data_IF_931751041157
#
_entry.id   IF_931751041157
#
_cell.length_a   1.000
_cell.length_b   1.000
_cell.length_c   1.000
_cell.angle_alpha   90.00
_cell.angle_beta   90.00
_cell.angle_gamma   90.00
#
_symmetry.space_group_name_H-M   'P 1'
#
loop_
_entity.id
_entity.type
_entity.pdbx_description
1 polymer ?
#
# COMPACT_ATOMS: atom_id res chain seq x y z
N UNK A 1 19.93 8.26 -59.79
CA UNK A 1 19.06 9.02 -58.77
C UNK A 1 18.19 8.29 -58.32
N UNK A 2 18.01 7.15 -57.45
CA UNK A 2 16.66 6.37 -56.85
C UNK A 2 17.32 6.61 -55.46
N UNK A 3 16.67 7.61 -54.41
CA UNK A 3 17.03 7.19 -53.18
C UNK A 3 15.89 6.29 -51.97
N UNK A 4 16.51 5.58 -51.24
CA UNK A 4 15.89 4.22 -51.22
C UNK A 4 15.16 5.29 -49.80
N UNK A 5 13.68 5.35 -49.24
CA UNK A 5 12.95 5.64 -48.25
C UNK A 5 13.03 4.44 -47.33
N UNK A 6 13.91 4.42 -46.47
CA UNK A 6 13.95 3.13 -45.32
C UNK A 6 12.63 4.06 -44.24
N UNK A 7 11.91 3.84 -44.00
CA UNK A 7 10.63 3.50 -42.69
C UNK A 7 11.11 2.67 -42.05
N UNK A 8 11.83 3.11 -40.87
CA UNK A 8 11.86 2.24 -39.79
C UNK A 8 10.90 1.92 -39.10
N UNK A 9 9.74 1.88 -39.46
CA UNK A 9 8.29 1.17 -38.48
C UNK A 9 9.06 0.59 -37.14
N UNK A 10 9.46 2.00 -36.02
CA UNK A 10 9.42 1.79 -34.34
C UNK A 10 8.08 0.99 -33.76
N UNK A 11 7.99 -0.47 -33.91
CA UNK A 11 7.13 -0.94 -33.08
C UNK A 11 7.40 -1.26 -31.69
N UNK A 12 7.37 0.23 -30.68
CA UNK A 12 7.30 0.30 -29.58
C UNK A 12 6.05 -0.70 -28.73
N UNK A 13 6.71 -1.66 -28.21
CA UNK A 13 5.86 -2.97 -27.18
C UNK A 13 4.96 -2.53 -25.85
N UNK A 14 3.69 -1.36 -26.59
CA UNK A 14 3.09 -1.33 -25.89
C UNK A 14 2.87 -2.85 -24.51
N UNK A 15 3.14 -2.39 -23.72
CA UNK A 15 2.90 -3.49 -22.15
C UNK A 15 1.83 -2.66 -21.60
N UNK A 16 1.04 -3.56 -22.19
CA UNK A 16 -0.71 -3.15 -21.33
C UNK A 16 -0.42 -4.11 -20.57
N UNK A 17 0.45 -3.72 -19.03
CA UNK A 17 -0.03 -4.34 -17.69
C UNK A 17 -1.39 -4.33 -17.17
N UNK A 18 -2.47 -5.22 -17.52
CA UNK A 18 -3.62 -5.24 -16.76
C UNK A 18 -3.65 -5.75 -15.64
N UNK A 19 -3.82 -4.75 -14.32
CA UNK A 19 -3.51 -4.68 -12.93
C UNK A 19 -4.62 -5.02 -12.39
N UNK A 20 -5.43 -6.24 -12.45
CA UNK A 20 -7.38 -6.26 -11.59
C UNK A 20 -6.91 -5.82 -10.23
N UNK A 21 -6.94 -4.55 -9.88
CA UNK A 21 -7.14 -4.32 -8.62
C UNK A 21 -8.59 -4.60 -8.20
N UNK A 22 -8.52 -5.75 -7.48
CA UNK A 22 -9.81 -6.29 -6.89
C UNK A 22 -11.18 -5.08 -6.28
N UNK A 23 -10.76 -3.87 -5.85
CA UNK A 23 -11.10 -2.84 -5.24
C UNK A 23 -10.98 -1.65 -5.88
N UNK A 24 -12.29 -1.51 -6.32
CA UNK A 24 -12.78 -0.55 -7.24
C UNK A 24 -12.03 1.41 -6.64
N UNK A 25 -11.49 1.13 -5.20
CA UNK A 25 -10.89 2.23 -4.96
C UNK A 25 -9.61 2.31 -5.40
N UNK A 26 -8.46 1.46 -5.66
CA UNK A 26 -7.25 1.47 -5.55
C UNK A 26 -6.19 0.83 -4.63
N UNK A 27 -5.37 1.54 -4.33
CA UNK A 27 -4.25 1.51 -3.36
C UNK A 27 -4.42 1.97 -2.17
N UNK A 28 -4.21 1.15 -0.78
CA UNK A 28 -4.13 1.98 0.46
C UNK A 28 -2.63 2.40 0.72
N UNK A 29 -2.72 3.11 0.90
CA UNK A 29 -1.01 4.61 1.12
C UNK A 29 -0.71 4.12 2.49
N UNK A 30 0.13 3.48 2.95
CA UNK A 30 1.04 3.06 3.96
C UNK A 30 2.29 3.99 4.01
N UNK A 31 2.70 4.51 5.56
CA UNK A 31 3.70 5.50 5.41
C UNK A 31 3.81 5.20 6.63
N UNK A 32 5.33 5.02 7.65
CA UNK A 32 5.58 5.23 8.75
C UNK A 32 5.88 6.39 9.40
N UNK A 33 5.04 6.86 10.17
CA UNK A 33 4.98 8.09 11.93
C UNK A 33 5.24 7.37 12.96
N UNK A 34 5.99 7.77 13.80
CA UNK A 34 6.63 7.82 14.91
C UNK A 34 6.90 6.06 15.43
N UNK A 35 7.49 5.73 14.07
CA UNK A 35 8.18 3.91 14.35
C UNK A 35 6.77 3.03 13.74
N UNK A 36 5.41 3.71 13.69
CA UNK A 36 4.41 2.72 13.21
C UNK A 36 3.81 2.94 11.91
N UNK A 37 3.11 1.28 11.44
CA UNK A 37 2.15 1.89 10.00
C UNK A 37 1.03 2.92 10.64
N UNK A 38 1.03 4.39 8.96
CA UNK A 38 -0.15 4.88 9.66
C UNK A 38 -0.37 4.73 7.62
N UNK A 39 -2.34 4.21 8.03
CA UNK A 39 -2.64 4.11 6.64
C UNK A 39 -3.66 5.33 6.69
N UNK A 40 -4.34 5.51 5.33
CA UNK A 40 -4.63 6.60 4.26
C UNK A 40 -4.79 6.35 2.89
N UNK A 41 -5.59 6.84 2.47
CA UNK A 41 -6.13 6.96 0.69
C UNK A 41 -6.10 8.21 0.49
N UNK A 42 -5.27 8.60 -1.40
CA UNK A 42 -5.09 9.96 -2.08
C UNK A 42 -7.03 10.19 -2.41
N UNK A 43 -7.39 9.73 -1.95
CA UNK A 43 -8.81 10.60 -2.70
C UNK A 43 -9.83 10.96 -1.62
N UNK A 44 -9.46 12.47 -2.10
CA UNK A 44 -9.91 13.20 -0.78
C UNK A 44 -11.68 13.44 -1.31
N UNK A 45 -12.19 12.90 -1.41
CA UNK A 45 -13.41 12.81 -2.05
C UNK A 45 -14.14 11.91 -1.44
N UNK A 46 -13.83 10.59 -0.57
CA UNK A 46 -14.60 9.73 0.30
C UNK A 46 -15.23 10.22 1.74
N UNK A 47 -16.21 10.30 1.89
CA UNK A 47 -16.53 10.53 3.43
C UNK A 47 -17.61 9.44 3.72
N UNK A 48 -17.96 9.59 4.91
CA UNK A 48 -19.10 8.97 5.83
C UNK A 48 -18.32 7.64 6.83
N UNK A 49 -19.00 6.50 6.97
CA UNK A 49 -18.41 5.27 7.53
C UNK A 49 -18.01 4.54 7.06
N UNK A 50 -16.38 4.03 7.49
CA UNK A 50 -15.35 3.42 7.12
C UNK A 50 -14.84 2.60 8.10
N UNK A 51 -13.99 1.44 7.28
CA UNK A 51 -13.40 0.42 8.36
C UNK A 51 -12.00 0.74 7.95
N UNK A 52 -10.96 0.44 8.68
CA UNK A 52 -9.56 -0.09 8.42
C UNK A 52 -9.64 -1.84 8.98
N UNK A 53 -9.76 -2.51 8.10
CA UNK A 53 -9.49 -4.00 8.17
C UNK A 53 -7.74 -4.31 7.97
N UNK A 54 -7.17 -4.76 8.67
CA UNK A 54 -5.83 -5.45 8.54
C UNK A 54 -5.92 -6.97 9.23
N UNK A 55 -5.40 -7.67 7.94
CA UNK A 55 -5.57 -9.75 8.09
C UNK A 55 -4.45 -10.15 8.21
N UNK A 56 -3.90 -11.11 8.81
CA UNK A 56 -2.73 -11.28 8.49
C UNK A 56 -3.01 -12.41 7.40
N UNK A 57 -1.94 -12.33 6.59
CA UNK A 57 -2.38 -13.57 5.75
C UNK A 57 -1.59 -14.62 5.38
N UNK A 58 -0.90 -15.46 6.53
CA UNK A 58 -0.29 -16.30 7.02
C UNK A 58 -1.28 -17.71 7.36
N UNK A 59 -1.08 -18.34 6.27
CA UNK A 59 -1.51 -19.76 6.47
C UNK A 59 -2.06 -20.30 7.89
N UNK A 60 -3.07 -20.52 8.19
CA UNK A 60 -3.76 -21.06 9.29
C UNK A 60 -4.21 -19.96 10.14
N UNK A 61 -4.22 -18.66 9.84
CA UNK A 61 -4.14 -17.37 10.49
C UNK A 61 -5.44 -16.50 10.81
N UNK A 62 -6.11 -16.63 12.00
CA UNK A 62 -7.27 -15.77 12.23
C UNK A 62 -6.87 -14.56 12.48
N UNK A 63 -6.16 -14.02 12.75
CA UNK A 63 -5.62 -12.71 13.42
C UNK A 63 -6.07 -11.63 12.28
N UNK A 64 -7.24 -10.81 13.08
CA UNK A 64 -7.20 -9.60 12.37
C UNK A 64 -7.66 -8.25 13.40
N UNK A 65 -7.67 -7.47 12.71
CA UNK A 65 -8.07 -6.13 13.39
C UNK A 65 -8.71 -5.10 12.83
N UNK A 66 -9.81 -4.60 13.34
CA UNK A 66 -10.62 -3.51 12.64
C UNK A 66 -10.97 -2.20 13.68
N UNK A 67 -10.70 -1.07 12.75
CA UNK A 67 -10.66 -0.08 13.21
C UNK A 67 -12.05 0.60 12.04
N UNK A 68 -13.16 1.23 12.87
CA UNK A 68 -14.28 2.01 12.88
C UNK A 68 -14.23 3.17 13.11
N UNK A 69 -14.47 4.18 12.27
CA UNK A 69 -14.76 5.47 12.41
C UNK A 69 -15.77 5.92 11.24
N UNK A 70 -15.99 7.16 11.42
CA UNK A 70 -16.81 8.10 10.60
C UNK A 70 -16.18 9.43 10.65
N UNK A 71 -16.16 10.04 9.80
CA UNK A 71 -15.52 11.16 8.91
C UNK A 71 -16.80 12.09 8.19
N UNK A 72 -16.95 13.16 8.42
CA UNK A 72 -17.82 14.20 7.85
C UNK A 72 -17.22 14.79 6.92
N UNK A 73 -15.82 15.14 6.96
CA UNK A 73 -15.35 15.99 5.78
C UNK A 73 -14.37 14.97 4.57
N UNK A 74 -13.59 14.16 5.19
CA UNK A 74 -12.70 13.34 4.49
C UNK A 74 -12.02 11.86 5.16
N UNK A 75 -12.18 10.91 4.55
CA UNK A 75 -11.63 9.26 4.80
C UNK A 75 -9.88 10.33 4.99
N UNK A 76 -9.26 8.97 6.27
CA UNK A 76 -8.34 9.50 6.64
C UNK A 76 -6.95 9.73 5.43
N UNK A 77 -6.37 10.80 5.11
CA UNK A 77 -5.12 11.09 4.10
C UNK A 77 -4.27 11.31 4.73
N UNK A 78 -3.07 11.60 3.84
CA UNK A 78 -1.90 11.60 4.74
C UNK A 78 -1.76 12.40 5.63
N UNK A 79 -2.26 13.67 5.86
CA UNK A 79 -1.65 14.34 6.96
C UNK A 79 -2.86 13.95 8.34
N UNK A 80 -3.87 13.11 8.35
CA UNK A 80 -4.35 12.43 9.73
C UNK A 80 -4.81 11.09 9.07
N UNK A 81 -3.35 10.67 9.10
CA UNK A 81 -3.63 9.14 8.76
C UNK A 81 -3.68 7.84 9.92
N UNK A 82 -4.35 6.88 9.92
CA UNK A 82 -4.99 6.26 11.21
C UNK A 82 -3.50 5.19 11.54
N UNK A 83 -3.23 5.79 12.70
CA UNK A 83 -1.83 5.11 13.06
C UNK A 83 -2.17 3.50 13.93
N UNK A 84 -1.39 2.56 13.44
CA UNK A 84 -1.80 1.21 13.92
C UNK A 84 -1.12 0.76 15.44
N UNK A 85 -1.83 1.51 16.19
CA UNK A 85 -1.89 1.28 17.81
C UNK A 85 -2.91 0.62 18.35
N UNK A 86 -2.49 -0.07 19.91
CA UNK A 86 -3.30 -0.84 20.39
C UNK A 86 -4.41 0.04 20.84
N UNK A 87 -4.44 1.52 21.01
CA UNK A 87 -5.35 2.14 21.24
C UNK A 87 -6.46 2.56 20.24
N UNK A 88 -6.42 2.10 18.74
CA UNK A 88 -6.95 2.44 17.51
C UNK A 88 -7.50 1.29 17.58
N UNK A 89 -6.82 -0.17 17.58
CA UNK A 89 -7.10 -1.58 17.19
C UNK A 89 -7.19 -2.21 18.94
N UNK A 90 -8.78 -2.54 19.04
CA UNK A 90 -9.21 -3.04 20.44
C UNK A 90 -7.42 -4.95 19.69
N UNK A 91 -7.51 -5.25 21.06
CA UNK A 91 -6.83 -6.93 20.64
C UNK A 91 -5.22 -6.14 19.57
N UNK A 92 -5.12 -5.39 19.19
CA UNK A 92 -4.09 -5.56 18.61
C UNK A 92 -2.42 -5.63 19.43
N UNK A 93 -1.10 -6.39 19.32
CA UNK A 93 -0.29 -6.35 20.26
C UNK A 93 0.93 -6.30 19.23
N UNK A 94 0.65 -5.56 18.29
CA UNK A 94 1.94 -5.29 17.49
C UNK A 94 1.79 -6.46 16.05
N UNK A 95 2.91 -6.12 15.13
CA UNK A 95 2.94 -6.50 13.96
C UNK A 95 4.16 -7.70 13.96
N UNK A 96 3.84 -8.93 13.51
CA UNK A 96 5.32 -9.84 13.38
C UNK A 96 6.26 -9.46 12.05
N UNK A 97 7.44 -9.63 12.44
CA UNK A 97 8.34 -9.10 11.21
C UNK A 97 8.16 -10.37 10.17
N UNK A 98 8.57 -9.83 8.92
CA UNK A 98 8.06 -11.09 7.50
C UNK A 98 7.22 -11.33 7.55
N UNK A 99 5.93 -11.08 8.17
CA UNK A 99 4.68 -11.72 8.33
C UNK A 99 3.53 -11.03 7.44
N UNK A 100 3.12 -11.22 5.90
CA UNK A 100 2.47 -10.54 5.44
C UNK A 100 0.94 -10.30 6.38
N UNK A 101 0.15 -9.20 5.73
CA UNK A 101 -0.78 -8.65 6.00
C UNK A 101 -1.15 -7.65 4.42
N UNK A 102 -2.99 -7.70 5.07
CA UNK A 102 -3.57 -6.98 4.07
C UNK A 102 -4.27 -6.27 4.93
N UNK A 103 -4.04 -4.62 4.35
CA UNK A 103 -5.16 -3.80 4.78
C UNK A 103 -5.94 -3.58 3.82
N UNK A 104 -7.18 -3.32 4.66
CA UNK A 104 -8.26 -2.87 3.59
C UNK A 104 -9.09 -1.49 4.08
N UNK A 105 -8.70 -0.74 4.04
CA UNK A 105 -9.29 0.67 4.20
C UNK A 105 -10.92 1.40 2.92
N UNK A 106 -12.20 1.20 3.77
CA UNK A 106 -13.27 1.84 2.64
C UNK A 106 -14.41 1.18 3.52
N UNK A 107 -15.64 1.95 2.59
CA UNK A 107 -16.87 1.79 3.32
C UNK A 107 -17.63 0.56 2.55
N UNK A 108 -19.23 0.58 2.27
CA UNK A 108 -19.79 0.14 1.28
C UNK A 108 -19.50 0.10 0.17
N UNK A 109 -19.59 1.80 -0.51
CA UNK A 109 -19.33 1.49 -2.05
C UNK A 109 -18.25 1.38 -2.53
N UNK A 110 -17.26 1.57 -2.08
CA UNK A 110 -15.79 1.96 -2.31
C UNK A 110 -14.77 1.30 -1.03
N UNK A 111 -13.78 0.03 -1.41
CA UNK A 111 -12.95 0.10 -1.11
C UNK A 111 -11.42 -0.23 -1.62
N UNK A 112 -10.59 0.36 -0.77
CA UNK A 112 -9.08 0.50 -0.80
C UNK A 112 -8.31 -0.63 -0.32
N UNK A 113 -7.10 -1.70 -0.99
CA UNK A 113 -6.09 -2.47 -0.36
C UNK A 113 -5.03 -2.48 -0.67
N UNK A 114 -3.86 -2.90 0.27
CA UNK A 114 -2.74 -2.87 0.17
C UNK A 114 -2.04 -4.07 1.21
N UNK A 115 -1.71 -5.15 0.24
CA UNK A 115 -0.37 -5.95 0.75
C UNK A 115 0.79 -5.40 1.22
N UNK A 116 1.00 -6.11 2.99
CA UNK A 116 2.49 -5.34 3.07
C UNK A 116 2.83 -6.41 4.04
N UNK A 117 3.97 -6.03 4.44
CA UNK A 117 4.91 -6.91 5.40
C UNK A 117 5.66 -5.39 6.60
N UNK A 118 5.85 -6.13 7.98
CA UNK A 118 6.99 -5.15 8.45
C UNK A 118 8.80 -5.92 8.05
N UNK A 119 9.77 -5.34 9.17
CA UNK A 119 10.62 -5.32 9.39
C UNK A 119 11.57 -4.58 10.22
N UNK A 120 12.28 -5.10 11.01
CA UNK A 120 13.17 -4.57 12.14
C UNK A 120 14.57 -4.04 11.07
N UNK A 121 15.25 -2.39 11.24
CA UNK A 121 16.48 -2.46 10.48
C UNK A 121 16.67 -1.46 11.51
N UNK A 122 18.17 -1.44 12.32
CA UNK A 122 18.84 -0.80 12.69
C UNK A 122 18.07 -0.20 14.18
N UNK A 123 16.68 -0.93 14.70
CA UNK A 123 15.62 -0.49 15.47
C UNK A 123 14.65 0.16 15.00
N UNK A 124 14.59 0.69 13.82
CA UNK A 124 13.44 0.81 13.27
C UNK A 124 12.74 0.14 12.35
N UNK A 125 11.44 -0.01 12.30
CA UNK A 125 10.23 -0.48 11.42
C UNK A 125 10.59 -0.45 9.99
N UNK A 126 10.53 -0.97 9.20
CA UNK A 126 10.63 -0.68 7.59
C UNK A 126 9.73 -1.53 6.94
N UNK A 127 8.87 -1.21 5.95
CA UNK A 127 7.45 -1.30 4.63
C UNK A 127 8.36 -2.33 4.45
N UNK A 128 7.32 -3.33 4.13
CA UNK A 128 7.73 -4.38 2.55
C UNK A 128 6.95 -4.52 2.03
N UNK A 129 6.98 -5.17 0.06
CA UNK A 129 5.89 -5.55 -0.02
C UNK A 129 5.86 -6.91 -0.46
N UNK A 130 4.61 -7.23 -0.47
CA UNK A 130 4.24 -8.87 -0.68
C UNK A 130 4.29 -8.91 -1.74
N UNK A 131 5.14 -10.42 -2.31
CA UNK A 131 5.29 -10.70 -3.48
C UNK A 131 4.97 -12.31 -3.37
N UNK A 132 3.79 -12.74 -4.13
CA UNK A 132 3.44 -13.98 -4.02
C UNK A 132 2.84 -14.26 -2.28
N UNK A 133 3.70 -15.15 -1.53
CA UNK A 133 3.30 -15.31 -0.05
C UNK A 133 4.54 -15.07 0.73
N UNK A 134 5.73 -13.94 -0.11
CA UNK A 134 6.93 -13.86 0.45
C UNK A 134 7.03 -12.01 0.58
N UNK A 135 7.78 -11.78 1.95
CA UNK A 135 8.14 -10.31 2.35
C UNK A 135 8.88 -9.98 1.54
N UNK A 136 9.35 -8.71 0.64
CA UNK A 136 10.33 -8.38 0.03
C UNK A 136 10.69 -7.08 0.09
N UNK A 137 11.72 -6.49 -0.09
CA UNK A 137 12.17 -5.18 0.36
C UNK A 137 11.40 -4.41 -1.00
N UNK A 138 10.88 -3.22 -0.46
CA UNK A 138 10.59 -2.06 -1.01
C UNK A 138 11.97 -1.93 -2.14
N UNK A 139 11.84 -1.95 -3.81
CA UNK A 139 12.92 -1.58 -4.35
C UNK A 139 12.80 0.00 -4.28
N UNK A 140 13.57 0.72 -4.02
CA UNK A 140 13.68 2.45 -4.55
C UNK A 140 13.00 2.11 -6.21
N UNK A 141 12.73 3.35 -6.30
CA UNK A 141 12.26 3.16 -8.02
C UNK A 141 13.03 3.93 -8.43
N UNK A 142 13.75 3.48 -9.92
CA UNK A 142 14.83 3.96 -10.82
C UNK A 142 15.05 5.55 -10.64
N UNK A 143 14.25 6.40 -10.16
CA UNK A 143 13.97 7.84 -10.46
C UNK A 143 14.21 7.82 -8.96
N UNK A 144 14.19 7.13 -8.03
CA UNK A 144 14.69 7.22 -6.73
C UNK A 144 16.20 7.02 -6.57
N UNK A 145 16.62 5.75 -6.96
CA UNK A 145 18.09 5.55 -7.37
C UNK A 145 19.08 6.53 -7.71
N UNK A 146 18.73 7.87 -9.20
CA UNK A 146 19.05 8.46 -9.83
C UNK A 146 18.96 9.64 -8.48
N UNK A 147 18.10 10.33 -8.18
CA UNK A 147 17.61 11.26 -6.96
C UNK A 147 18.96 11.07 -6.16
N UNK A 148 19.59 9.86 -5.60
CA UNK A 148 20.12 9.26 -4.49
C UNK A 148 21.78 9.34 -5.24
N UNK A 149 22.06 9.22 -6.37
CA UNK A 149 23.17 9.24 -7.38
C UNK A 149 23.92 10.59 -7.16
N UNK A 150 22.79 11.42 -7.97
CA UNK A 150 23.23 12.62 -7.90
C UNK A 150 23.00 13.47 -6.76
N UNK A 151 23.28 13.44 -4.90
CA UNK A 151 23.37 13.65 -3.96
C UNK A 151 24.52 13.26 -3.26
#
# INVERSE_FOLDING_TARGET
MHKYLFLAFLSLPFHVSATSSPYRGGEVSIELKNNKPCFYINDTQQKGIFNLVILNLSQDSTESWIYENHFENNYPTKTNCILLTEKNLNNFKGLKENTPYSATLGGVKKAYNKDFCVKKSSGKLVLQDVQGTKCTDIKPSFWENIKNFFK
#
